data_IF_386665333751
#
_entry.id   IF_386665333751
#
_cell.length_a   1.000
_cell.length_b   1.000
_cell.length_c   1.000
_cell.angle_alpha   90.00
_cell.angle_beta   90.00
_cell.angle_gamma   90.00
#
_symmetry.space_group_name_H-M   'P 1'
#
loop_
_entity.id
_entity.type
_entity.pdbx_description
1 polymer ?
#
# COMPACT_ATOMS: atom_id res chain seq x y z
N UNK A 1 -9.36 -29.17 -18.14
CA UNK A 1 -10.59 -28.51 -17.81
C UNK A 1 -9.96 -27.73 -16.38
N UNK A 2 -9.74 -26.64 -16.86
CA UNK A 2 -9.63 -26.25 -15.51
C UNK A 2 -10.79 -25.01 -14.94
N UNK A 3 -11.09 -25.49 -13.00
CA UNK A 3 -12.58 -25.12 -13.02
C UNK A 3 -12.49 -23.42 -12.84
N UNK A 4 -13.38 -22.80 -13.30
CA UNK A 4 -13.27 -21.32 -12.81
C UNK A 4 -13.67 -21.29 -11.31
N UNK A 5 -12.47 -20.49 -10.46
CA UNK A 5 -12.65 -20.10 -8.83
C UNK A 5 -13.42 -18.67 -9.00
N UNK A 6 -14.73 -18.85 -8.56
CA UNK A 6 -15.70 -18.20 -8.43
C UNK A 6 -15.40 -17.57 -7.29
N UNK A 7 -14.98 -16.05 -7.02
CA UNK A 7 -15.30 -15.75 -4.89
C UNK A 7 -16.89 -14.39 -5.32
N UNK A 8 -17.68 -15.72 -4.62
CA UNK A 8 -18.98 -14.86 -4.71
C UNK A 8 -19.24 -13.69 -3.24
N UNK A 9 -18.66 -14.48 -2.42
CA UNK A 9 -19.13 -13.58 -1.01
C UNK A 9 -18.52 -12.25 -0.39
N UNK A 10 -17.40 -11.87 -0.80
CA UNK A 10 -16.41 -10.81 -0.66
C UNK A 10 -16.02 -10.15 -1.51
N UNK A 11 -17.06 -8.72 -1.87
CA UNK A 11 -16.14 -8.37 -3.32
C UNK A 11 -16.04 -6.95 -2.77
N UNK A 12 -14.57 -7.44 -1.52
CA UNK A 12 -13.47 -5.59 -1.68
C UNK A 12 -12.41 -6.60 -2.28
N UNK A 13 -11.98 -5.76 -3.15
CA UNK A 13 -10.58 -5.71 -3.88
C UNK A 13 -9.36 -5.89 -2.90
N UNK A 14 -9.52 -4.78 -2.20
CA UNK A 14 -8.69 -4.51 -0.92
C UNK A 14 -7.91 -5.15 -0.04
N UNK A 15 -7.06 -4.90 0.68
CA UNK A 15 -6.22 -5.40 1.75
C UNK A 15 -7.17 -6.57 2.69
N UNK A 16 -8.37 -5.89 3.04
CA UNK A 16 -9.14 -6.69 3.70
C UNK A 16 -9.79 -8.30 3.69
N UNK A 17 -9.58 -8.22 2.09
CA UNK A 17 -10.12 -9.73 1.42
C UNK A 17 -9.24 -10.84 1.29
N UNK A 18 -8.95 -11.03 2.16
CA UNK A 18 -7.97 -12.76 2.61
C UNK A 18 -8.18 -13.25 1.46
N UNK A 19 -9.38 -14.11 1.28
CA UNK A 19 -9.69 -14.78 0.26
C UNK A 19 -9.22 -14.53 -1.14
N UNK A 20 -10.04 -13.29 -1.90
CA UNK A 20 -9.84 -12.93 -3.06
C UNK A 20 -8.20 -12.51 -3.08
N UNK A 21 -7.40 -12.32 -2.24
CA UNK A 21 -6.12 -11.98 -2.01
C UNK A 21 -4.70 -13.65 -2.59
N UNK A 22 -5.69 -14.95 -1.65
CA UNK A 22 -5.17 -15.72 -1.42
C UNK A 22 -5.39 -16.40 -3.30
N UNK A 23 -6.62 -16.22 -3.57
CA UNK A 23 -7.30 -16.92 -5.03
C UNK A 23 -6.34 -15.87 -5.45
N UNK A 24 -5.81 -14.35 -5.82
CA UNK A 24 -5.01 -13.48 -6.46
C UNK A 24 -3.35 -13.70 -6.64
N UNK A 25 -2.84 -14.34 -5.42
CA UNK A 25 -2.01 -14.81 -5.19
C UNK A 25 -1.26 -16.10 -5.55
N UNK A 26 -2.47 -16.89 -6.04
CA UNK A 26 -1.79 -18.51 -6.62
C UNK A 26 -2.39 -18.02 -8.16
N UNK A 27 -2.99 -17.17 -8.27
CA UNK A 27 -3.06 -17.05 -10.08
C UNK A 27 -1.20 -15.95 -10.05
N UNK A 28 -1.32 -15.52 -9.68
CA UNK A 28 -0.54 -14.55 -10.08
C UNK A 28 1.00 -15.39 -10.13
N UNK A 29 1.46 -16.53 -9.10
CA UNK A 29 2.59 -17.30 -9.20
C UNK A 29 2.32 -18.40 -10.53
N UNK A 30 1.20 -18.75 -10.48
CA UNK A 30 0.70 -19.42 -11.94
C UNK A 30 1.35 -18.74 -13.09
N UNK A 31 0.67 -17.26 -13.37
CA UNK A 31 1.42 -16.33 -14.24
C UNK A 31 2.86 -16.46 -14.59
N UNK A 32 3.36 -16.58 -13.29
CA UNK A 32 5.21 -16.53 -13.37
C UNK A 32 5.39 -17.67 -13.66
N UNK A 33 4.87 -18.86 -13.23
CA UNK A 33 5.24 -19.82 -13.98
C UNK A 33 4.70 -20.51 -15.03
N UNK A 34 4.06 -19.58 -15.58
CA UNK A 34 3.69 -19.76 -17.09
C UNK A 34 4.64 -19.26 -17.69
N UNK A 35 4.96 -18.08 -17.30
CA UNK A 35 6.28 -17.30 -18.65
C UNK A 35 7.37 -18.28 -18.35
N UNK A 36 7.80 -18.66 -17.14
CA UNK A 36 8.95 -19.24 -16.86
C UNK A 36 9.13 -20.54 -17.81
N UNK A 37 7.66 -21.00 -17.92
CA UNK A 37 7.38 -21.76 -18.82
C UNK A 37 7.64 -21.77 -20.47
N UNK A 38 6.69 -20.80 -20.83
CA UNK A 38 6.74 -20.30 -22.42
C UNK A 38 8.29 -20.45 -22.45
N UNK A 39 8.99 -19.52 -21.44
CA UNK A 39 10.27 -19.10 -21.94
C UNK A 39 11.94 -20.94 -22.82
N UNK A 40 11.05 -21.31 -21.13
CA UNK A 40 11.89 -23.04 -21.49
C UNK A 40 11.31 -23.46 -22.45
N UNK A 41 10.02 -23.41 -22.89
CA UNK A 41 9.91 -23.87 -24.48
C UNK A 41 10.03 -23.22 -25.50
N UNK A 42 10.14 -21.65 -25.84
CA UNK A 42 10.50 -21.17 -26.78
C UNK A 42 12.52 -21.75 -26.95
N UNK A 43 12.73 -21.40 -25.79
CA UNK A 43 14.57 -22.42 -25.87
C UNK A 43 14.85 -23.29 -26.43
N UNK A 44 13.69 -24.16 -26.28
CA UNK A 44 13.45 -25.84 -27.03
C UNK A 44 13.22 -25.57 -28.66
N UNK A 45 13.47 -24.66 -29.04
CA UNK A 45 12.62 -24.18 -30.49
C UNK A 45 11.01 -24.65 -30.70
N UNK A 46 10.29 -24.34 -29.62
CA UNK A 46 9.10 -24.17 -29.85
C UNK A 46 8.05 -26.16 -30.32
N UNK A 47 8.64 -26.81 -30.17
CA UNK A 47 8.36 -27.73 -30.38
C UNK A 47 7.35 -28.68 -29.24
N UNK A 48 6.45 -29.09 -30.22
CA UNK A 48 5.30 -29.58 -28.66
C UNK A 48 4.02 -28.25 -28.64
N UNK A 49 3.18 -28.71 -27.80
CA UNK A 49 2.00 -27.87 -27.42
C UNK A 49 2.74 -27.10 -26.43
N UNK A 50 2.36 -25.52 -26.41
CA UNK A 50 2.43 -24.38 -25.56
C UNK A 50 2.04 -24.60 -24.34
N UNK A 51 2.64 -24.70 -23.09
CA UNK A 51 2.56 -24.32 -21.78
C UNK A 51 0.79 -23.16 -21.73
N UNK A 52 -0.14 -24.46 -21.13
CA UNK A 52 -1.26 -23.88 -21.04
C UNK A 52 -1.38 -22.16 -20.21
N UNK A 53 -2.45 -21.20 -20.93
CA UNK A 53 -2.87 -20.28 -20.29
C UNK A 53 -3.22 -20.59 -18.94
N UNK A 54 -2.77 -20.20 -17.87
CA UNK A 54 -3.49 -19.78 -16.26
C UNK A 54 -4.77 -19.03 -16.33
N UNK A 55 -5.61 -20.04 -15.85
CA UNK A 55 -6.92 -19.17 -15.58
C UNK A 55 -7.49 -18.24 -14.32
N UNK A 56 -7.58 -17.09 -15.43
CA UNK A 56 -8.17 -15.78 -14.78
C UNK A 56 -9.45 -16.33 -13.46
N UNK A 57 -8.83 -15.54 -12.57
CA UNK A 57 -9.48 -15.67 -11.21
C UNK A 57 -10.70 -14.46 -11.19
N UNK A 58 -12.25 -15.43 -11.64
CA UNK A 58 -13.59 -14.39 -11.41
C UNK A 58 -13.68 -14.08 -10.12
N UNK A 59 -13.91 -12.34 -10.10
CA UNK A 59 -14.32 -11.86 -8.61
C UNK A 59 -15.67 -11.47 -9.51
N UNK A 60 -16.52 -11.85 -9.36
CA UNK A 60 -17.95 -11.22 -9.36
C UNK A 60 -18.51 -10.04 -8.66
N UNK A 61 -18.55 -8.92 -9.54
CA UNK A 61 -19.09 -7.52 -8.94
C UNK A 61 -20.75 -7.57 -9.06
N UNK A 62 -21.52 -7.34 -7.83
CA UNK A 62 -22.57 -6.90 -8.03
C UNK A 62 -23.44 -5.47 -8.33
N UNK A 63 -23.60 -4.50 -9.41
CA UNK A 63 -23.69 -3.74 -9.41
C UNK A 63 -24.69 -2.71 -8.61
N UNK A 64 -23.76 -1.70 -8.05
CA UNK A 64 -24.29 -1.26 -6.77
C UNK A 64 -23.24 -1.14 -5.88
N UNK A 65 -22.65 -2.63 -5.99
CA UNK A 65 -21.77 -2.55 -4.32
C UNK A 65 -20.46 -2.09 -4.67
N UNK A 66 -19.22 -1.65 -3.38
CA UNK A 66 -18.69 -0.34 -3.24
C UNK A 66 -17.13 -1.77 -3.84
N UNK A 67 -16.40 -1.36 -4.66
CA UNK A 67 -14.94 -1.84 -4.91
C UNK A 67 -14.03 -1.98 -4.01
N UNK A 68 -14.37 -0.89 -2.81
CA UNK A 68 -13.50 -0.98 -1.51
C UNK A 68 -14.49 -1.38 -0.25
N UNK A 69 -14.49 -2.36 0.44
CA UNK A 69 -15.48 -2.05 1.55
C UNK A 69 -14.64 -1.27 2.50
N UNK A 70 -16.04 -0.30 3.63
CA UNK A 70 -15.96 0.20 4.75
C UNK A 70 -14.70 0.41 5.45
N UNK A 71 -14.02 -1.44 5.65
CA UNK A 71 -12.62 -1.41 6.23
C UNK A 71 -11.45 -1.18 5.52
N UNK A 72 -11.35 -1.08 4.25
CA UNK A 72 -10.33 -0.44 3.48
C UNK A 72 -10.46 1.12 3.48
N UNK A 73 -11.86 1.59 3.62
CA UNK A 73 -11.46 3.03 3.64
C UNK A 73 -10.99 3.56 4.28
N UNK A 74 -11.47 3.00 5.89
CA UNK A 74 -10.67 3.63 7.41
C UNK A 74 -9.28 3.31 6.88
N UNK A 75 -8.86 2.18 6.74
CA UNK A 75 -7.59 1.71 6.68
C UNK A 75 -6.41 2.77 5.75
N UNK A 76 -7.18 2.64 4.65
CA UNK A 76 -6.25 3.96 3.36
C UNK A 76 -6.40 5.18 4.09
N UNK A 77 -7.18 5.48 4.74
CA UNK A 77 -7.64 7.10 5.31
C UNK A 77 -6.52 6.96 6.52
N UNK A 78 -6.71 6.08 7.36
CA UNK A 78 -5.56 6.05 8.55
C UNK A 78 -4.05 5.87 8.12
N UNK A 79 -3.83 5.04 6.88
CA UNK A 79 -2.80 4.83 6.29
C UNK A 79 -1.94 6.00 5.67
N UNK A 80 -2.74 7.07 5.21
CA UNK A 80 -2.53 8.27 4.47
C UNK A 80 -2.34 9.36 5.36
N UNK A 81 -2.70 9.24 6.48
CA UNK A 81 -2.86 10.11 7.60
C UNK A 81 -1.25 10.09 7.89
N UNK A 82 -0.96 8.85 8.48
CA UNK A 82 0.18 8.16 9.52
C UNK A 82 1.29 8.70 8.38
N UNK A 83 1.46 8.03 7.21
CA UNK A 83 2.51 8.50 6.30
C UNK A 83 2.72 10.06 6.55
N UNK A 84 1.42 10.86 6.18
CA UNK A 84 1.56 11.98 6.47
C UNK A 84 2.84 12.83 8.03
N UNK A 85 2.13 12.81 8.95
CA UNK A 85 2.77 12.61 10.12
C UNK A 85 4.21 12.07 10.21
N UNK A 86 4.27 10.58 9.99
CA UNK A 86 6.10 9.93 9.94
C UNK A 86 7.08 11.06 9.10
N UNK A 87 6.37 11.57 7.84
CA UNK A 87 7.23 12.09 7.05
C UNK A 87 7.23 13.39 7.48
N UNK A 88 6.67 13.97 8.34
CA UNK A 88 6.87 15.37 8.83
C UNK A 88 7.81 15.13 9.94
N UNK A 89 7.58 14.12 11.02
CA UNK A 89 8.61 13.74 12.07
C UNK A 89 9.73 13.54 11.84
N UNK A 90 9.84 12.79 10.43
CA UNK A 90 11.31 12.43 10.03
C UNK A 90 11.92 14.03 9.29
N UNK A 91 11.29 14.74 8.57
CA UNK A 91 11.82 15.87 8.04
C UNK A 91 12.02 17.39 8.92
N UNK A 92 11.39 16.75 10.72
CA UNK A 92 11.68 17.38 11.74
C UNK A 92 12.87 17.64 12.40
N UNK A 93 13.74 15.88 12.29
CA UNK A 93 14.69 15.23 13.19
C UNK A 93 15.96 16.53 12.60
N UNK A 94 16.50 16.90 13.96
CA UNK A 94 17.68 17.66 13.61
C UNK A 94 18.73 16.86 13.08
N UNK A 95 19.39 16.59 12.18
CA UNK A 95 20.25 16.57 11.80
C UNK A 95 20.41 15.65 10.36
N UNK A 96 21.28 15.57 9.28
CA UNK A 96 21.24 15.83 7.56
C UNK A 96 20.68 15.99 6.88
N UNK A 97 19.37 17.31 6.90
CA UNK A 97 18.71 18.41 6.25
C UNK A 97 19.31 19.28 5.83
N UNK A 98 20.33 19.36 5.40
CA UNK A 98 21.31 20.75 5.13
C UNK A 98 19.77 21.06 4.21
N UNK A 99 19.13 22.50 3.88
CA UNK A 99 18.49 22.66 3.24
C UNK A 99 19.65 23.36 2.05
N UNK A 100 19.47 23.26 0.90
CA UNK A 100 19.82 23.25 0.01
C UNK A 100 19.95 24.73 -0.48
N UNK A 101 20.89 25.56 0.09
CA UNK A 101 20.91 27.11 0.01
C UNK A 101 20.73 27.52 -1.25
N UNK A 102 19.98 28.35 -1.70
CA UNK A 102 19.85 28.60 -2.95
C UNK A 102 20.77 30.01 -3.64
N UNK A 103 21.89 29.56 -3.19
CA UNK A 103 23.03 30.20 -3.20
C UNK A 103 24.24 29.28 -4.39
N UNK A 104 24.61 28.09 -3.85
CA UNK A 104 25.21 27.08 -4.88
C UNK A 104 25.22 26.65 -6.24
N UNK A 105 24.41 27.37 -6.72
CA UNK A 105 24.42 26.93 -8.36
C UNK A 105 25.15 27.02 -8.81
N UNK A 106 26.46 26.48 -9.10
CA UNK A 106 27.83 26.68 -10.26
C UNK A 106 26.57 25.80 -11.41
N UNK A 107 26.87 26.49 -12.17
CA UNK A 107 26.40 26.10 -14.11
C UNK A 107 27.18 24.64 -13.96
N UNK A 108 26.73 23.85 -14.31
CA UNK A 108 27.13 22.56 -15.00
C UNK A 108 27.51 21.22 -13.55
N UNK A 109 26.88 21.21 -11.93
CA UNK A 109 26.87 20.26 -11.83
C UNK A 109 25.63 19.71 -11.34
N UNK A 110 25.62 18.58 -11.82
CA UNK A 110 24.54 17.34 -11.89
C UNK A 110 24.03 17.46 -9.99
N UNK A 111 22.61 17.75 -9.88
CA UNK A 111 22.13 17.96 -8.48
C UNK A 111 22.71 16.34 -7.72
N UNK A 112 23.83 16.26 -6.87
CA UNK A 112 24.08 15.54 -5.86
C UNK A 112 23.10 14.98 -4.95
N UNK A 113 22.49 13.78 -4.76
CA UNK A 113 21.57 13.45 -3.77
C UNK A 113 21.86 14.08 -2.65
N UNK A 114 20.55 14.13 -1.71
CA UNK A 114 20.50 14.64 -0.35
C UNK A 114 21.83 13.64 0.23
N UNK A 115 22.57 14.53 1.88
CA UNK A 115 23.14 13.83 2.34
C UNK A 115 22.40 12.86 3.53
N UNK A 116 21.13 12.73 3.67
CA UNK A 116 20.43 11.54 4.13
C UNK A 116 19.51 10.62 3.49
N UNK A 117 19.48 9.28 3.71
CA UNK A 117 18.42 8.38 3.34
C UNK A 117 17.22 8.86 3.59
N UNK A 118 16.62 9.56 4.92
CA UNK A 118 15.70 9.99 5.33
C UNK A 118 14.87 11.32 4.89
N UNK A 119 15.97 11.76 4.31
CA UNK A 119 15.28 13.33 3.51
C UNK A 119 14.91 12.76 1.99
N UNK A 120 15.72 11.63 1.33
CA UNK A 120 15.42 11.22 -0.08
C UNK A 120 14.29 10.30 0.23
N UNK A 121 13.93 9.36 1.37
CA UNK A 121 12.96 9.03 1.62
C UNK A 121 11.65 10.03 1.71
N UNK A 122 11.80 10.98 2.24
CA UNK A 122 10.33 11.99 2.47
C UNK A 122 10.26 12.50 1.38
N UNK A 123 11.46 12.56 0.18
CA UNK A 123 11.12 13.71 -0.81
C UNK A 123 10.90 12.85 -2.12
N UNK A 124 10.90 11.35 -1.74
CA UNK A 124 10.51 10.42 -2.52
C UNK A 124 8.79 10.57 -2.63
N UNK A 125 8.44 10.45 -0.85
CA UNK A 125 6.89 9.63 -0.95
C UNK A 125 5.69 11.47 -1.33
N UNK A 126 7.00 12.14 -1.18
CA UNK A 126 6.19 13.88 -1.01
C UNK A 126 6.14 13.95 -2.87
N UNK A 127 6.88 13.56 -3.37
CA UNK A 127 6.84 13.06 -5.21
C UNK A 127 5.62 12.07 -5.30
N UNK A 128 5.64 10.75 -4.94
CA UNK A 128 4.44 9.97 -4.74
C UNK A 128 3.03 10.50 -4.77
N UNK A 129 2.74 11.30 -3.11
CA UNK A 129 1.52 11.84 -2.88
C UNK A 129 1.05 12.52 -4.26
N UNK A 130 2.31 13.65 -4.30
CA UNK A 130 1.62 14.67 -5.45
C UNK A 130 1.40 14.39 -6.73
N UNK A 131 1.81 13.09 -7.36
CA UNK A 131 1.32 12.20 -8.11
C UNK A 131 0.06 11.54 -8.49
N UNK A 132 -0.07 10.92 -7.36
CA UNK A 132 -1.23 10.05 -6.76
C UNK A 132 -2.83 11.24 -6.95
N UNK A 133 -2.44 12.52 -6.11
CA UNK A 133 -3.56 13.27 -6.32
C UNK A 133 -3.69 14.02 -7.69
N UNK A 134 -2.54 13.90 -8.62
CA UNK A 134 -2.65 14.28 -10.14
C UNK A 134 -3.77 13.27 -10.65
N UNK A 135 -3.09 12.31 -10.79
CA UNK A 135 -3.72 11.37 -11.32
C UNK A 135 -5.03 10.75 -11.05
N UNK A 136 -5.80 10.90 -9.61
CA UNK A 136 -7.26 11.33 -8.98
C UNK A 136 -7.80 12.28 -9.74
N UNK A 137 -7.25 13.67 -9.13
CA UNK A 137 -7.82 14.75 -10.17
C UNK A 137 -7.78 14.60 -11.64
N UNK A 138 -6.83 13.85 -12.39
CA UNK A 138 -7.02 13.84 -13.39
C UNK A 138 -8.40 12.59 -13.98
N UNK A 139 -8.53 11.35 -13.50
CA UNK A 139 -9.56 10.72 -13.45
C UNK A 139 -10.78 11.21 -13.47
N UNK A 140 -10.77 11.53 -12.14
CA UNK A 140 -12.67 12.63 -11.63
C UNK A 140 -12.60 13.99 -12.69
N UNK A 141 -12.04 14.09 -13.56
CA UNK A 141 -12.23 15.68 -14.69
C UNK A 141 -12.09 16.86 -13.82
N UNK A 142 -11.62 16.81 -12.32
CA UNK A 142 -11.32 18.10 -11.64
C UNK A 142 -10.73 19.15 -11.93
N UNK A 143 -10.83 19.89 -12.09
CA UNK A 143 -9.87 21.50 -12.07
C UNK A 143 -9.41 22.10 -11.05
N UNK A 144 -8.87 20.60 -9.80
CA UNK A 144 -7.99 20.78 -9.07
C UNK A 144 -5.96 21.06 -9.52
N UNK A 145 -5.74 21.95 -9.34
CA UNK A 145 -3.95 21.99 -9.47
C UNK A 145 -3.76 21.54 -8.26
N UNK A 146 -2.82 20.33 -8.68
CA UNK A 146 -1.33 20.11 -7.34
C UNK A 146 -0.63 21.60 -7.06
N UNK A 147 -0.22 21.67 -5.88
CA UNK A 147 0.59 22.59 -5.10
C UNK A 147 1.77 22.82 -5.87
N UNK A 148 2.53 24.22 -6.30
CA UNK A 148 3.41 24.20 -6.88
C UNK A 148 4.55 23.39 -6.48
N UNK A 149 5.32 22.21 -6.88
CA UNK A 149 7.12 21.49 -5.71
C UNK A 149 6.49 20.94 -5.05
N UNK A 150 8.11 20.28 -4.30
CA UNK A 150 7.92 19.06 -3.38
C UNK A 150 8.41 19.59 -2.13
N UNK A 151 7.13 19.93 -1.03
CA UNK A 151 7.33 21.03 0.58
C UNK A 151 6.46 19.71 1.21
N UNK A 152 6.79 19.76 2.35
CA UNK A 152 5.93 19.28 3.64
C UNK A 152 4.12 19.49 3.81
N UNK A 153 4.77 21.23 3.88
CA UNK A 153 3.04 21.75 3.08
C UNK A 153 2.16 21.03 2.14
N UNK A 154 3.44 20.84 0.58
CA UNK A 154 2.38 20.26 -0.11
C UNK A 154 1.96 18.88 -0.37
N UNK A 155 2.64 18.10 0.41
CA UNK A 155 2.10 16.42 1.02
C UNK A 155 1.30 16.86 1.77
N UNK A 156 1.02 17.51 2.69
CA UNK A 156 0.45 17.80 3.96
C UNK A 156 -1.40 18.33 3.47
N UNK A 157 -1.55 19.11 2.24
CA UNK A 157 -2.44 19.59 1.85
C UNK A 157 -2.84 18.33 1.03
N UNK A 158 -2.30 17.39 -0.05
CA UNK A 158 -2.48 16.82 -0.99
C UNK A 158 -3.08 15.47 0.22
N UNK A 159 -2.16 14.98 1.30
CA UNK A 159 -2.71 13.99 1.71
C UNK A 159 -4.27 14.31 2.37
N UNK A 160 -4.72 15.23 2.97
CA UNK A 160 -5.85 15.94 3.57
C UNK A 160 -6.92 15.52 2.20
N UNK A 161 -6.48 16.65 1.00
CA UNK A 161 -7.22 16.34 0.20
C UNK A 161 -7.49 14.53 -0.24
N UNK A 162 -6.27 13.94 -0.96
CA UNK A 162 -6.71 12.58 -1.01
C UNK A 162 -7.48 11.64 -0.09
N UNK A 163 -7.59 12.39 1.64
CA UNK A 163 -8.36 11.64 2.48
C UNK A 163 -9.74 12.20 2.19
N UNK A 164 -10.05 13.43 1.86
CA UNK A 164 -11.77 14.17 1.59
C UNK A 164 -11.69 13.58 0.16
N UNK A 165 -11.14 12.82 -1.01
CA UNK A 165 -11.83 12.35 -1.95
C UNK A 165 -11.28 11.10 -2.11
N UNK A 166 -11.17 10.16 -0.71
CA UNK A 166 -10.97 8.49 -0.59
C UNK A 166 -11.82 8.01 -1.65
N UNK A 167 -13.48 8.46 -0.91
CA UNK A 167 -14.43 7.04 -1.29
C UNK A 167 -14.72 7.07 -2.70
N UNK A 168 -13.98 8.69 -3.86
CA UNK A 168 -14.06 8.80 -5.34
C UNK A 168 -12.79 8.04 -5.59
N UNK A 169 -11.68 7.88 -5.48
CA UNK A 169 -10.70 7.45 -5.50
C UNK A 169 -10.60 6.61 -5.62
N UNK A 170 -11.23 5.78 -4.76
CA UNK A 170 -11.27 4.00 -4.76
C UNK A 170 -12.34 3.14 -5.09
N UNK A 171 -13.33 4.23 -5.90
CA UNK A 171 -14.07 3.68 -7.04
C UNK A 171 -13.73 3.73 -8.52
N UNK A 172 -12.60 4.35 -8.68
CA UNK A 172 -11.59 4.42 -9.78
C UNK A 172 -11.14 3.32 -10.21
N UNK A 173 -11.74 2.57 -10.57
CA UNK A 173 -10.98 0.76 -11.96
C UNK A 173 -9.90 1.44 -12.23
N UNK A 174 -9.07 0.04 -12.00
CA UNK A 174 -7.57 0.16 -12.74
C UNK A 174 -6.96 1.38 -12.31
N UNK A 175 -7.35 1.91 -10.67
CA UNK A 175 -6.03 3.04 -10.26
C UNK A 175 -5.39 2.37 -9.57
N UNK A 176 -3.80 2.54 -10.47
CA UNK A 176 -2.63 2.20 -9.38
C UNK A 176 -1.84 3.35 -9.49
N UNK A 177 -0.57 2.74 -8.37
CA UNK A 177 0.48 3.92 -8.13
C UNK A 177 1.67 2.96 -8.26
N UNK A 178 2.58 3.66 -9.19
CA UNK A 178 4.09 2.98 -9.36
C UNK A 178 4.59 3.73 -7.94
N UNK A 179 5.34 2.93 -7.44
CA UNK A 179 6.29 3.17 -6.26
C UNK A 179 7.26 2.57 -6.24
N UNK A 180 8.57 3.15 -5.67
CA UNK A 180 9.38 2.77 -5.08
C UNK A 180 9.73 2.43 -3.66
N UNK A 181 8.72 2.10 -2.86
CA UNK A 181 8.60 1.94 -1.62
C UNK A 181 9.32 0.63 -1.17
N UNK A 182 9.57 -0.78 -1.77
CA UNK A 182 9.84 -1.78 -1.70
C UNK A 182 11.71 -1.60 -2.08
N UNK A 183 11.95 -1.18 -3.19
CA UNK A 183 13.57 -0.95 -3.53
C UNK A 183 13.37 0.49 -4.59
N UNK A 184 14.77 1.05 -4.21
CA UNK A 184 14.91 2.56 -5.29
C UNK A 184 15.38 2.16 -6.66
N UNK A 185 15.32 0.46 -6.64
CA UNK A 185 16.26 -0.05 -7.82
C UNK A 185 14.85 -0.51 -8.37
N UNK A 186 13.89 -0.93 -8.24
CA UNK A 186 12.69 -1.43 -8.57
C UNK A 186 11.41 -0.83 -8.12
N UNK A 187 10.89 -0.19 -9.20
CA UNK A 187 9.51 -0.06 -8.93
C UNK A 187 8.03 -0.72 -8.78
N UNK A 188 7.22 -0.94 -8.21
CA UNK A 188 6.16 -1.48 -7.97
C UNK A 188 4.60 -0.83 -8.51
N UNK A 189 3.23 -1.24 -9.03
CA UNK A 189 2.36 -0.60 -9.17
C UNK A 189 1.45 -1.39 -7.71
N UNK A 190 0.74 -0.50 -6.76
CA UNK A 190 -0.05 -0.78 -5.90
C UNK A 190 -0.90 -0.47 -6.41
N UNK A 191 -2.33 -0.54 -5.49
CA UNK A 191 -3.69 0.09 -5.39
C UNK A 191 -3.35 0.51 -4.52
N UNK A 192 -4.19 1.93 -4.31
CA UNK A 192 -4.09 3.18 -3.47
C UNK A 192 -3.78 2.72 -2.04
N UNK A 193 -4.48 1.27 -1.57
CA UNK A 193 -4.77 1.10 -0.13
C UNK A 193 -3.12 0.66 0.51
N UNK A 194 -3.17 -0.56 -0.89
CA UNK A 194 -1.71 -1.08 -0.79
C UNK A 194 -0.42 -0.08 -0.37
N UNK A 195 -0.50 0.69 -1.33
CA UNK A 195 0.57 1.83 -1.71
C UNK A 195 0.15 2.73 0.14
N UNK A 196 -0.47 3.31 0.06
CA UNK A 196 -0.19 3.82 1.32
C UNK A 196 -0.09 2.82 2.59
N UNK A 197 -0.20 1.74 3.18
CA UNK A 197 0.29 0.83 3.87
C UNK A 197 1.59 0.65 3.59
N UNK A 198 2.08 0.11 2.41
CA UNK A 198 3.74 -0.31 2.21
C UNK A 198 4.66 1.11 2.90
N UNK A 199 3.91 2.79 2.39
CA UNK A 199 4.56 3.88 2.83
C UNK A 199 4.81 3.74 4.51
N UNK A 200 3.75 3.58 5.08
CA UNK A 200 2.96 3.72 6.46
C UNK A 200 4.32 2.29 6.86
N UNK A 201 3.86 1.22 6.66
CA UNK A 201 5.57 0.21 7.23
C UNK A 201 6.49 0.82 7.06
N UNK A 202 7.20 1.16 6.01
CA UNK A 202 8.90 1.42 5.68
C UNK A 202 8.83 2.64 6.46
N UNK A 203 7.69 3.81 6.76
CA UNK A 203 8.73 4.97 7.36
C UNK A 203 7.89 4.56 8.82
N UNK A 204 7.59 3.51 9.24
CA UNK A 204 7.28 3.21 10.83
C UNK A 204 9.21 2.39 11.48
N UNK A 205 8.81 1.70 10.31
CA UNK A 205 10.60 1.12 10.53
C UNK A 205 11.62 1.86 10.69
N UNK A 206 11.39 3.00 10.05
CA UNK A 206 12.59 4.17 10.04
C UNK A 206 12.54 4.87 11.52
N UNK A 207 11.44 5.04 12.07
CA UNK A 207 11.34 5.43 13.46
C UNK A 207 11.00 4.56 14.81
N UNK A 208 11.45 3.21 14.38
CA UNK A 208 11.12 2.30 15.86
C UNK A 208 10.11 1.69 15.51
N UNK A 209 8.96 2.29 15.17
CA UNK A 209 7.00 2.26 15.96
C UNK A 209 6.74 1.14 14.45
N UNK A 210 7.34 0.17 14.47
CA UNK A 210 6.53 -1.04 13.56
C UNK A 210 5.87 -1.65 14.48
N UNK A 211 4.86 -1.89 14.32
CA UNK A 211 3.79 -2.64 15.09
C UNK A 211 4.51 -4.74 15.14
N UNK A 212 4.70 -4.99 16.04
CA UNK A 212 5.19 -6.35 16.37
C UNK A 212 4.13 -7.03 16.75
N UNK A 213 4.41 -7.99 17.28
CA UNK A 213 3.16 -9.53 17.95
C UNK A 213 2.72 -8.23 19.24
N UNK A 214 1.31 -8.86 19.03
CA UNK A 214 0.65 -8.45 20.62
C UNK A 214 0.32 -9.78 21.47
N UNK A 215 0.18 -9.60 22.77
CA UNK A 215 -0.13 -10.33 23.81
C UNK A 215 -1.86 -10.46 23.60
N UNK A 216 -2.49 -9.66 23.45
CA UNK A 216 -3.63 -9.77 23.46
C UNK A 216 -4.66 -11.06 23.18
N UNK A 217 -5.80 -11.30 23.73
CA UNK A 217 -6.50 -12.14 23.47
C UNK A 217 -7.35 -12.21 22.16
N UNK A 218 -7.87 -12.48 20.99
CA UNK A 218 -7.87 -12.33 19.97
C UNK A 218 -9.62 -12.38 20.79
N UNK A 219 -10.92 -11.42 20.12
CA UNK A 219 -12.04 -11.34 20.64
C UNK A 219 -12.68 -12.67 19.84
N UNK A 220 -12.35 -12.72 19.15
CA UNK A 220 -13.49 -13.99 18.66
C UNK A 220 -12.81 -15.47 18.64
N UNK A 221 -11.78 -15.95 19.40
CA UNK A 221 -11.79 -17.23 19.90
C UNK A 221 -10.64 -17.90 21.11
N UNK A 222 -10.56 -16.34 21.60
CA UNK A 222 -9.88 -16.24 22.86
C UNK A 222 -7.98 -16.42 22.71
N UNK A 223 -7.81 -17.07 21.61
CA UNK A 223 -6.15 -17.53 21.50
C UNK A 223 -5.50 -15.76 21.59
N UNK A 224 -4.53 -16.07 21.76
CA UNK A 224 -3.27 -15.23 21.90
C UNK A 224 -2.05 -15.22 20.82
N UNK A 225 -2.86 -15.13 19.39
CA UNK A 225 -1.82 -15.54 18.17
C UNK A 225 -2.52 -13.96 17.38
N UNK A 226 -2.40 -12.78 17.84
CA UNK A 226 -2.73 -11.98 17.16
C UNK A 226 -1.39 -11.02 16.38
N UNK A 227 -1.22 -11.05 14.94
CA UNK A 227 0.40 -10.81 14.35
C UNK A 227 0.03 -9.61 13.27
N UNK A 228 0.46 -8.83 14.02
CA UNK A 228 0.29 -8.00 12.75
C UNK A 228 0.75 -8.13 11.13
N UNK A 229 -0.25 -7.67 10.23
CA UNK A 229 -0.29 -8.12 8.98
C UNK A 229 0.32 -6.83 7.92
N UNK A 230 1.40 -6.40 7.47
CA UNK A 230 1.80 -4.85 6.93
C UNK A 230 1.07 -4.76 6.05
N UNK A 231 0.80 -5.38 5.33
CA UNK A 231 0.07 -5.52 3.67
C UNK A 231 -1.52 -5.06 3.93
N UNK A 232 -1.83 -5.63 5.01
CA UNK A 232 -3.29 -5.43 5.80
C UNK A 232 -3.64 -4.28 6.28
N UNK A 233 -2.77 -4.10 7.59
CA UNK A 233 -3.09 -2.50 8.28
C UNK A 233 -3.67 -3.29 9.46
N UNK A 234 -3.64 -4.49 9.70
CA UNK A 234 -4.50 -5.32 11.22
C UNK A 234 -3.56 -6.13 11.88
N UNK A 235 -4.14 -6.29 12.70
CA UNK A 235 -3.80 -7.62 13.69
C UNK A 235 -4.64 -8.87 12.99
N UNK A 236 -4.03 -9.91 12.96
CA UNK A 236 -4.81 -11.02 11.90
C UNK A 236 -4.41 -12.17 13.04
N UNK A 237 -5.64 -12.59 13.66
CA UNK A 237 -5.82 -13.49 14.36
C UNK A 237 -5.29 -15.33 13.17
N UNK A 238 -3.98 -15.81 14.02
CA UNK A 238 -3.91 -17.32 13.15
C UNK A 238 -5.50 -18.31 13.46
N UNK A 239 -5.49 -17.99 14.48
CA UNK A 239 -6.50 -19.04 14.89
C UNK A 239 -7.79 -19.59 13.60
N UNK A 240 -8.13 -17.69 14.45
CA UNK A 240 -9.65 -17.50 13.33
C UNK A 240 -9.44 -16.86 12.29
N UNK A 241 -8.65 -15.96 12.23
CA UNK A 241 -8.26 -14.97 10.93
C UNK A 241 -9.38 -13.65 11.50
N UNK A 242 -10.00 -13.78 12.12
CA UNK A 242 -10.75 -12.30 12.66
C UNK A 242 -9.63 -11.10 12.48
N UNK A 243 -9.90 -9.70 12.21
CA UNK A 243 -8.86 -8.51 12.18
C UNK A 243 -9.21 -8.04 13.76
N UNK A 244 -8.41 -7.58 13.72
CA UNK A 244 -8.51 -6.44 14.76
C UNK A 244 -7.45 -5.05 14.46
N UNK A 245 -8.29 -4.19 14.68
CA UNK A 245 -7.14 -3.00 14.70
C UNK A 245 -6.56 -2.52 15.57
N UNK A 246 -5.53 -1.65 15.07
CA UNK A 246 -4.56 -1.83 16.01
C UNK A 246 -4.90 -0.96 17.40
N UNK A 247 -5.71 0.00 17.15
CA UNK A 247 -6.61 0.20 18.60
C UNK A 247 -7.12 -0.08 19.65
N UNK A 248 -8.01 -1.31 18.93
CA UNK A 248 -8.74 -2.57 19.13
C UNK A 248 -7.96 -3.93 19.71
N UNK A 249 -6.63 -3.73 19.72
CA UNK A 249 -5.57 -4.06 19.61
C UNK A 249 -5.19 -3.58 21.13
N UNK A 250 -4.60 -2.51 21.50
CA UNK A 250 -4.66 -1.47 22.35
C UNK A 250 -5.30 -1.89 23.64
N UNK A 251 -6.45 -1.45 23.59
CA UNK A 251 -7.39 -1.47 24.34
C UNK A 251 -7.55 -2.82 25.26
N UNK A 252 -7.05 -3.98 24.14
CA UNK A 252 -8.02 -5.19 24.99
C UNK A 252 -6.54 -5.45 25.57
N UNK A 253 -5.33 -5.03 25.71
CA UNK A 253 -4.29 -5.13 26.09
C UNK A 253 -4.36 -4.41 27.36
N UNK A 254 -4.91 -3.22 27.54
CA UNK A 254 -5.51 -2.58 28.93
C UNK A 254 -6.19 -2.95 29.32
N UNK A 255 -7.28 -3.38 28.84
CA UNK A 255 -8.38 -4.46 29.45
C UNK A 255 -7.86 -5.68 30.37
N UNK A 256 -6.95 -6.21 29.81
CA UNK A 256 -6.57 -7.58 30.82
C UNK A 256 -5.68 -6.85 31.42
N UNK A 257 -4.62 -6.13 31.14
CA UNK A 257 -3.77 -5.58 32.12
C UNK A 257 -4.22 -5.05 33.26
N UNK A 258 -5.39 -4.59 33.60
CA UNK A 258 -6.24 -3.96 34.66
C UNK A 258 -7.02 -4.97 35.28
N UNK A 259 -7.04 -6.65 34.79
CA UNK A 259 -8.23 -7.34 34.94
C UNK A 259 -7.18 -8.36 36.20
#
# INVERSE_FOLDING_TARGET
>A
MAGEVVVSDRVCVGPCNRQARAVWQVFLGEREAHADAVDRWLASGGEGEPPPEPAVPVVEWRAGEPLHCGRCRATGRRALLVVDELAASLAARPGEVKAQSRWSRVKGTRPHGSLSGEADLVHTVTGEVLRLRREVARRLELADQPPAGRSGMARSRSVSWLVDKLDAALALDGLTVVSSVEDDERTVELGPVEWALAWENKLRRLVDDAPGHTLARCPGCGERHLEWAPRAGYYVCGGCGRHVSEAEALELVTEEASA
#
